data_IF_698112087539
#
_entry.id   IF_698112087539
#
_cell.length_a   1.000
_cell.length_b   1.000
_cell.length_c   1.000
_cell.angle_alpha   90.00
_cell.angle_beta   90.00
_cell.angle_gamma   90.00
#
_symmetry.space_group_name_H-M   'P 1'
#
loop_
_entity.id
_entity.type
_entity.pdbx_description
1 polymer ?
#
# COMPACT_ATOMS: atom_id res chain seq x y z
N UNK A 1 27.33 24.51 16.83
CA UNK A 1 25.68 24.80 16.73
C UNK A 1 25.45 24.42 15.31
N UNK A 2 25.33 25.15 14.10
CA UNK A 2 25.24 24.42 12.85
C UNK A 2 25.35 23.18 12.68
N UNK A 3 26.57 22.53 13.29
CA UNK A 3 26.53 20.84 12.77
C UNK A 3 25.51 20.35 14.00
N UNK A 4 25.25 20.91 15.17
CA UNK A 4 24.28 19.93 15.80
C UNK A 4 22.86 20.26 14.97
N UNK A 5 22.27 21.41 14.41
CA UNK A 5 21.40 21.44 14.00
C UNK A 5 20.90 20.83 12.93
N UNK A 6 22.38 20.67 11.85
CA UNK A 6 21.82 19.43 11.13
C UNK A 6 21.92 18.25 11.17
N UNK A 7 22.48 17.55 12.24
CA UNK A 7 22.89 16.16 12.84
C UNK A 7 20.99 16.19 13.16
N UNK A 8 20.33 17.27 13.89
CA UNK A 8 19.12 16.85 14.48
C UNK A 8 17.94 16.87 12.96
N UNK A 9 18.24 17.73 12.43
CA UNK A 9 17.37 17.74 10.94
C UNK A 9 17.27 16.37 10.43
N UNK A 10 18.49 15.92 10.01
CA UNK A 10 19.11 14.97 9.10
C UNK A 10 17.92 13.94 10.10
N UNK A 11 18.18 13.47 11.28
CA UNK A 11 17.40 12.03 12.28
C UNK A 11 15.97 12.51 12.11
N UNK A 12 15.57 14.25 11.85
CA UNK A 12 14.27 13.85 12.34
C UNK A 12 13.57 13.65 10.75
N UNK A 13 14.27 14.33 10.08
CA UNK A 13 13.70 13.78 8.65
C UNK A 13 14.17 12.33 8.09
N UNK A 14 14.88 11.41 8.61
CA UNK A 14 15.61 10.74 8.17
C UNK A 14 14.53 9.06 8.81
N UNK A 15 13.92 9.43 10.43
CA UNK A 15 13.61 8.89 10.96
C UNK A 15 12.21 8.91 10.49
N UNK A 16 11.21 10.15 10.49
CA UNK A 16 9.78 10.68 10.35
C UNK A 16 9.80 10.20 8.87
N UNK A 17 9.99 10.70 7.94
CA UNK A 17 10.02 11.28 6.76
C UNK A 17 9.67 10.04 5.12
N UNK A 18 10.75 8.61 5.57
CA UNK A 18 11.26 7.72 4.65
C UNK A 18 11.68 6.79 5.75
N UNK A 19 10.84 5.95 5.41
CA UNK A 19 10.61 4.21 6.18
C UNK A 19 11.57 3.50 4.58
N UNK A 20 11.97 2.55 5.47
CA UNK A 20 12.70 1.87 4.49
C UNK A 20 12.40 0.32 4.88
N UNK A 21 11.44 -0.72 4.14
CA UNK A 21 10.99 -1.85 4.44
C UNK A 21 11.13 -2.80 3.48
N UNK A 22 11.63 -4.28 3.99
CA UNK A 22 12.00 -5.08 2.82
C UNK A 22 10.21 -5.95 3.16
N UNK A 23 10.04 -6.40 1.72
CA UNK A 23 8.97 -7.31 1.04
C UNK A 23 9.20 -8.48 1.73
N UNK A 24 8.24 -8.95 2.42
CA UNK A 24 8.29 -10.81 2.70
C UNK A 24 6.69 -11.44 2.11
N UNK A 25 6.29 -10.71 1.44
CA UNK A 25 5.10 -11.86 1.30
C UNK A 25 5.20 -11.70 -0.66
N UNK A 26 4.55 -12.86 -0.99
CA UNK A 26 4.42 -12.94 -2.29
C UNK A 26 2.84 -11.72 -2.86
N UNK A 27 2.06 -11.37 -2.03
CA UNK A 27 0.41 -10.92 -2.57
C UNK A 27 0.10 -9.63 -3.47
N UNK A 28 1.65 -9.02 -3.44
CA UNK A 28 2.29 -8.17 -4.48
C UNK A 28 2.84 -8.61 -5.54
N UNK A 29 3.14 -9.41 -5.89
CA UNK A 29 3.71 -10.10 -7.29
C UNK A 29 2.77 -9.67 -8.37
N UNK A 30 2.70 -9.58 -9.47
CA UNK A 30 4.79 -9.27 -10.06
C UNK A 30 4.83 -7.71 -9.44
N UNK A 31 4.66 -7.05 -8.99
CA UNK A 31 5.22 -5.45 -8.63
C UNK A 31 5.57 -5.33 -7.76
N UNK A 32 5.79 -5.98 -6.78
CA UNK A 32 6.55 -6.24 -5.61
C UNK A 32 7.04 -7.84 -4.95
N UNK A 33 8.24 -8.34 -5.35
CA UNK A 33 8.97 -9.67 -4.78
C UNK A 33 8.88 -9.51 -3.36
N UNK A 34 9.67 -10.57 -3.08
CA UNK A 34 10.24 -11.37 -1.36
C UNK A 34 11.12 -10.75 -1.53
N UNK A 35 11.97 -10.10 -0.65
CA UNK A 35 12.91 -9.54 -0.58
C UNK A 35 13.84 -8.15 -1.71
N UNK A 36 12.54 -7.57 -2.02
CA UNK A 36 12.60 -6.06 -2.34
C UNK A 36 12.66 -5.23 -1.35
N UNK A 37 13.86 -4.41 -1.55
CA UNK A 37 13.37 -3.15 -0.53
C UNK A 37 13.12 -1.77 -0.77
N UNK A 38 11.69 -1.39 -0.44
CA UNK A 38 11.24 0.08 -0.87
C UNK A 38 11.39 0.50 0.28
N UNK A 39 11.66 2.16 -0.31
CA UNK A 39 11.36 3.18 0.68
C UNK A 39 9.67 4.26 0.41
N UNK A 40 9.42 4.28 1.65
CA UNK A 40 8.15 4.62 1.46
C UNK A 40 7.88 5.98 2.17
N UNK A 41 7.75 6.70 1.75
CA UNK A 41 7.07 7.91 1.79
C UNK A 41 5.91 8.06 2.74
N UNK A 42 6.02 9.18 4.25
CA UNK A 42 5.60 9.24 5.00
C UNK A 42 5.22 10.28 5.55
N UNK A 43 5.22 11.69 4.21
CA UNK A 43 4.71 13.16 4.57
C UNK A 43 3.34 13.04 4.40
N UNK A 44 2.63 12.21 4.31
CA UNK A 44 1.45 11.90 4.31
C UNK A 44 0.42 12.84 2.78
N UNK A 45 1.31 12.79 1.61
CA UNK A 45 1.02 12.77 0.59
C UNK A 45 -0.65 11.96 -0.16
N UNK A 46 -1.44 13.20 -0.57
CA UNK A 46 -2.88 12.42 -1.26
C UNK A 46 -1.89 11.63 -1.93
N UNK A 47 -3.18 10.18 -1.82
CA UNK A 47 -2.79 9.01 -2.33
C UNK A 47 -3.46 8.81 -3.90
N UNK A 48 -2.78 8.33 -4.65
CA UNK A 48 -3.76 8.49 -6.07
C UNK A 48 -4.11 7.12 -6.05
N UNK A 49 -4.85 6.59 -6.79
CA UNK A 49 -5.55 5.64 -7.68
C UNK A 49 -4.48 4.87 -7.97
N UNK A 50 -3.94 3.44 -7.98
CA UNK A 50 -2.90 2.53 -8.68
C UNK A 50 -2.14 3.01 -7.48
N UNK A 51 -1.69 4.03 -6.73
CA UNK A 51 -1.02 3.60 -5.93
C UNK A 51 -0.46 2.15 -4.85
N UNK A 52 0.97 2.01 -4.63
CA UNK A 52 0.83 1.17 -3.53
C UNK A 52 1.31 2.12 -2.35
N UNK A 53 0.59 0.92 -1.60
CA UNK A 53 0.62 2.03 0.03
C UNK A 53 0.76 0.76 1.13
N UNK A 54 1.37 1.79 2.25
CA UNK A 54 1.60 0.72 3.74
C UNK A 54 0.77 0.84 4.37
N UNK A 55 -0.20 -0.13 4.84
CA UNK A 55 -0.71 0.11 5.75
C UNK A 55 -1.09 -0.65 7.19
N UNK A 56 -1.49 -0.19 8.00
CA UNK A 56 -1.76 -1.48 8.99
C UNK A 56 -2.84 -2.02 9.30
N UNK A 57 -3.17 -3.23 9.00
CA UNK A 57 -4.58 -4.03 8.88
C UNK A 57 -5.68 -3.50 10.47
N UNK A 58 -6.63 -3.03 10.16
CA UNK A 58 -7.76 -2.32 11.14
C UNK A 58 -7.93 -3.66 12.20
N UNK A 59 -7.62 -5.17 11.57
CA UNK A 59 -8.72 -6.25 12.38
C UNK A 59 -7.52 -6.34 13.91
N UNK A 60 -8.02 -6.90 15.24
CA UNK A 60 -7.24 -6.80 15.79
C UNK A 60 -6.54 -7.98 15.98
N UNK A 61 -6.51 -9.29 15.26
CA UNK A 61 -6.31 -10.61 14.90
C UNK A 61 -4.91 -10.30 14.54
N UNK A 62 -4.35 -9.80 13.51
CA UNK A 62 -3.66 -9.17 12.71
C UNK A 62 -2.14 -8.15 13.74
N UNK A 63 -2.22 -7.70 14.56
CA UNK A 63 -1.65 -7.08 15.25
C UNK A 63 -1.37 -6.02 14.73
N UNK A 64 -0.23 -5.45 15.12
CA UNK A 64 0.52 -4.56 14.23
C UNK A 64 1.11 -4.34 12.79
N UNK A 65 0.85 -5.48 12.56
CA UNK A 65 1.88 -6.12 11.35
C UNK A 65 1.70 -5.24 10.06
N UNK A 66 2.59 -4.64 9.62
CA UNK A 66 2.35 -3.67 7.84
C UNK A 66 2.29 -4.46 6.64
N UNK A 67 1.10 -4.16 6.05
CA UNK A 67 0.77 -5.00 5.05
C UNK A 67 1.13 -3.64 3.71
N UNK A 68 1.60 -4.13 2.59
CA UNK A 68 1.23 -3.76 1.23
C UNK A 68 0.15 -3.72 0.23
N UNK A 69 -0.56 -2.99 0.41
CA UNK A 69 -2.09 -2.38 -1.01
C UNK A 69 -1.90 -2.15 -1.73
N UNK A 70 -2.78 -2.07 -3.19
CA UNK A 70 -3.06 -1.28 -4.22
C UNK A 70 -3.93 -0.64 -3.75
N UNK A 71 -3.92 0.63 -4.14
CA UNK A 71 -5.18 1.67 -3.90
C UNK A 71 -6.51 1.70 -5.26
N UNK A 72 -6.92 0.94 -4.93
CA UNK A 72 -8.10 0.39 -5.97
C UNK A 72 -9.32 1.43 -6.21
N UNK A 73 -9.82 2.27 -5.13
CA UNK A 73 -11.01 3.05 -4.94
C UNK A 73 -10.19 4.16 -3.50
N UNK A 74 -10.82 5.29 -4.18
CA UNK A 74 -10.72 6.72 -3.23
C UNK A 74 -11.78 6.89 -2.44
N UNK A 75 -11.54 8.14 -1.49
CA UNK A 75 -13.22 8.73 -0.76
C UNK A 75 -13.96 8.77 -1.94
N UNK A 76 -15.38 9.27 -1.80
CA UNK A 76 -16.30 9.20 -2.69
C UNK A 76 -16.51 8.47 -4.43
N UNK A 77 -15.40 7.27 -3.90
CA UNK A 77 -15.80 6.02 -5.71
C UNK A 77 -17.03 5.56 -5.07
N UNK A 78 -17.57 5.09 -5.94
CA UNK A 78 -18.17 3.60 -6.05
C UNK A 78 -17.86 2.94 -6.58
N UNK A 79 -17.14 1.44 -5.83
CA UNK A 79 -16.57 0.69 -6.48
C UNK A 79 -17.46 -0.89 -6.06
N UNK A 80 -17.71 -1.16 -7.69
CA UNK A 80 -19.00 -2.60 -7.21
C UNK A 80 -17.87 -3.84 -8.30
N UNK A 81 -18.15 -4.61 -7.34
CA UNK A 81 -17.87 -5.92 -7.62
C UNK A 81 -17.81 -6.32 -8.58
N UNK A 82 -17.66 -7.17 -9.95
CA UNK A 82 -18.10 -7.94 -11.10
C UNK A 82 -17.72 -9.40 -11.63
N UNK A 83 -18.33 -10.09 -11.70
CA UNK A 83 -17.37 -11.30 -12.61
C UNK A 83 -15.86 -11.06 -13.43
N UNK A 84 -16.28 -9.56 -14.08
CA UNK A 84 -15.05 -9.53 -15.46
C UNK A 84 -13.99 -8.11 -14.07
N UNK A 85 -14.23 -8.43 -12.82
CA UNK A 85 -13.55 -7.36 -12.55
C UNK A 85 -14.18 -6.10 -11.43
N UNK A 86 -13.48 -5.03 -11.03
CA UNK A 86 -13.95 -4.11 -10.49
C UNK A 86 -14.09 -3.35 -11.37
N UNK A 87 -15.37 -2.62 -11.19
CA UNK A 87 -16.15 -0.91 -11.51
C UNK A 87 -15.74 0.01 -10.67
N UNK A 88 -15.58 1.09 -11.36
CA UNK A 88 -15.29 2.51 -10.59
C UNK A 88 -16.25 3.60 -11.17
N UNK A 89 -17.19 3.96 -10.55
CA UNK A 89 -18.27 4.85 -11.23
C UNK A 89 -18.76 4.16 -12.37
N UNK A 90 -18.95 3.23 -12.39
CA UNK A 90 -19.55 2.24 -13.43
C UNK A 90 -18.77 1.90 -14.68
N UNK A 91 -16.93 2.42 -14.20
CA UNK A 91 -16.49 2.16 -15.57
C UNK A 91 -15.39 0.96 -15.07
N UNK A 92 -15.30 -0.36 -16.38
CA UNK A 92 -14.05 -1.35 -15.97
C UNK A 92 -12.68 -0.65 -15.54
N UNK A 93 -12.21 -0.53 -14.13
CA UNK A 93 -10.93 -0.41 -13.48
C UNK A 93 -9.96 -1.25 -13.40
N UNK A 94 -8.64 -0.73 -14.21
CA UNK A 94 -8.26 -1.56 -15.28
C UNK A 94 -8.19 -3.41 -14.85
N UNK A 95 -8.86 -3.86 -16.08
CA UNK A 95 -8.24 -5.65 -16.24
C UNK A 95 -6.76 -6.02 -16.02
N UNK A 96 -6.42 -6.44 -15.03
CA UNK A 96 -4.66 -6.91 -15.06
C UNK A 96 -5.08 -8.04 -16.13
N UNK A 97 -3.72 -8.31 -16.73
CA UNK A 97 -3.36 -9.93 -17.41
C UNK A 97 -3.44 -11.17 -16.03
N UNK A 98 -3.67 -10.56 -15.38
CA UNK A 98 -3.84 -11.55 -13.71
C UNK A 98 -4.76 -11.41 -13.27
N UNK A 99 -5.89 -11.37 -13.41
CA UNK A 99 -7.09 -11.51 -12.33
C UNK A 99 -6.82 -12.51 -11.19
N UNK A 100 -6.74 -12.86 -10.36
CA UNK A 100 -7.00 -13.71 -9.22
C UNK A 100 -9.10 -13.45 -9.29
N UNK A 101 -9.30 -14.03 -10.29
CA UNK A 101 -10.63 -14.41 -9.86
C UNK A 101 -11.75 -15.04 -9.07
N UNK A 102 -10.72 -15.57 -7.95
CA UNK A 102 -11.30 -16.34 -6.36
C UNK A 102 -10.83 -15.35 -5.44
N UNK A 103 -11.18 -14.58 -5.25
CA UNK A 103 -10.92 -13.87 -3.10
C UNK A 103 -11.54 -14.88 -2.80
N UNK A 104 -11.03 -16.10 -1.74
CA UNK A 104 -11.70 -16.80 -0.68
C UNK A 104 -11.66 -15.76 0.09
N UNK A 105 -12.14 -15.31 1.53
CA UNK A 105 -12.52 -15.05 2.31
C UNK A 105 -12.57 -15.88 3.55
N UNK A 106 -11.52 -16.26 3.98
CA UNK A 106 -11.01 -17.27 5.04
C UNK A 106 -12.04 -17.11 6.12
N UNK A 107 -13.06 -18.35 6.20
CA UNK A 107 -13.95 -18.51 7.03
C UNK A 107 -13.50 -19.14 8.29
N UNK A 108 -13.25 -18.28 9.65
CA UNK A 108 -13.28 -18.74 10.77
C UNK A 108 -13.99 -19.53 11.08
#
# INVERSE_FOLDING_TARGET
VVLLAALLIALTVGRFWVGRYAVATRAMQPALRPGDRVAVDKRGTPIRRGAIVLYRSPRPQDGDALHFGGCVGLPGDTVTVTPDGYLIHGRLYPAPADILDTYRVPRD
#
